data_IF_216567691880
#
_entry.id   IF_216567691880
#
_cell.length_a   1.000
_cell.length_b   1.000
_cell.length_c   1.000
_cell.angle_alpha   90.00
_cell.angle_beta   90.00
_cell.angle_gamma   90.00
#
_symmetry.space_group_name_H-M   'P 1'
#
loop_
_entity.id
_entity.type
_entity.pdbx_description
1 polymer ?
#
# COMPACT_ATOMS: atom_id res chain seq x y z
N UNK A 1 -4.65 72.90 10.11
CA UNK A 1 -3.99 71.57 10.48
C UNK A 1 -4.25 70.08 10.26
N UNK A 2 -4.35 69.98 9.06
CA UNK A 2 -4.68 68.06 8.94
C UNK A 2 -3.44 67.45 8.87
N UNK A 3 -3.82 66.33 10.28
CA UNK A 3 -3.01 65.01 10.49
C UNK A 3 -4.22 63.92 9.80
N UNK A 4 -3.57 63.58 9.05
CA UNK A 4 -4.33 62.25 7.96
C UNK A 4 -3.44 61.30 9.13
N UNK A 5 -5.46 60.56 9.41
CA UNK A 5 -4.88 59.10 10.00
C UNK A 5 -4.53 58.15 9.49
N UNK A 6 -3.53 57.64 9.15
CA UNK A 6 -3.28 56.46 8.02
C UNK A 6 -3.59 54.67 8.50
N UNK A 7 -5.04 54.70 8.24
CA UNK A 7 -5.54 53.49 8.52
C UNK A 7 -4.59 52.31 8.09
N UNK A 8 -3.50 51.42 9.22
CA UNK A 8 -3.28 50.31 8.73
C UNK A 8 -3.89 49.54 8.92
N UNK A 9 -4.37 49.08 7.83
CA UNK A 9 -5.33 47.67 7.41
C UNK A 9 -4.31 46.90 7.56
N UNK A 10 -4.57 46.21 8.39
CA UNK A 10 -3.86 44.68 9.32
C UNK A 10 -4.46 43.50 8.67
N UNK A 11 -4.90 43.38 7.02
CA UNK A 11 -4.72 42.09 6.37
C UNK A 11 -3.72 41.20 7.31
N UNK A 12 -4.33 40.58 7.72
CA UNK A 12 -3.74 39.20 7.75
C UNK A 12 -4.13 37.92 6.87
N UNK A 13 -3.24 38.29 5.76
CA UNK A 13 -3.25 37.24 4.47
C UNK A 13 -2.96 35.92 5.37
N UNK A 14 -3.80 35.17 5.62
CA UNK A 14 -3.68 33.51 5.84
C UNK A 14 -3.73 33.19 4.05
N UNK A 15 -2.50 33.12 4.11
CA UNK A 15 -1.87 31.82 3.12
C UNK A 15 -1.81 30.72 3.41
N UNK A 16 -3.20 30.13 3.13
CA UNK A 16 -3.30 28.89 2.52
C UNK A 16 -2.04 28.43 1.71
N UNK A 17 -1.12 27.85 2.43
CA UNK A 17 0.07 27.08 2.00
C UNK A 17 -1.40 26.12 1.84
N UNK A 18 -1.40 25.85 0.36
CA UNK A 18 -1.75 24.25 -0.38
C UNK A 18 -0.80 23.41 0.06
N UNK A 19 -1.22 22.82 0.94
CA UNK A 19 -0.87 21.39 1.20
C UNK A 19 -1.47 20.84 0.07
N UNK A 20 -0.59 20.29 -0.73
CA UNK A 20 -0.57 19.17 -1.35
C UNK A 20 -1.16 18.05 -1.01
N UNK A 21 -2.05 17.94 -0.17
CA UNK A 21 -3.03 16.65 0.34
C UNK A 21 -3.35 16.20 -1.24
N UNK A 22 -2.94 15.24 -1.54
CA UNK A 22 -3.48 14.10 -2.79
C UNK A 22 -4.48 13.90 -1.64
N UNK A 23 -5.99 14.56 -1.27
CA UNK A 23 -6.67 13.96 -0.90
C UNK A 23 -7.54 13.35 -1.77
N UNK A 24 -7.57 12.46 -2.01
CA UNK A 24 -8.42 10.96 -2.55
C UNK A 24 -9.28 11.15 -3.61
N UNK A 25 -8.16 10.54 -4.76
CA UNK A 25 -8.80 9.74 -5.98
C UNK A 25 -9.13 8.26 -5.53
N UNK A 26 -10.26 7.67 -5.33
CA UNK A 26 -10.31 6.28 -5.85
C UNK A 26 -10.68 6.26 -7.24
N UNK A 27 -9.44 6.24 -7.78
CA UNK A 27 -9.06 5.63 -9.24
C UNK A 27 -7.99 4.64 -8.84
N UNK A 28 -8.44 3.62 -8.99
CA UNK A 28 -7.52 2.68 -8.99
C UNK A 28 -6.47 3.28 -10.70
N UNK A 29 -5.15 3.87 -10.61
CA UNK A 29 -4.43 4.06 -11.64
C UNK A 29 -3.72 2.91 -12.02
N UNK A 30 -4.62 2.32 -13.21
CA UNK A 30 -3.87 0.88 -13.45
C UNK A 30 -2.56 1.33 -14.29
N UNK A 31 -1.41 1.94 -13.63
CA UNK A 31 -0.06 1.52 -14.12
C UNK A 31 -0.16 0.49 -14.84
N UNK A 32 0.04 0.53 -15.81
CA UNK A 32 0.89 -0.80 -16.57
C UNK A 32 1.94 -1.97 -15.33
N UNK A 33 2.18 -1.27 -15.11
CA UNK A 33 3.06 -1.86 -13.86
C UNK A 33 2.12 -2.58 -12.97
N UNK A 34 1.20 -2.79 -12.38
CA UNK A 34 0.24 -3.13 -11.91
C UNK A 34 -0.26 -4.47 -12.48
N UNK A 35 -0.33 -4.73 -13.92
CA UNK A 35 -0.96 -5.92 -14.57
C UNK A 35 0.39 -6.92 -14.41
N UNK A 36 1.36 -6.62 -13.99
CA UNK A 36 2.82 -7.72 -13.92
C UNK A 36 2.06 -8.23 -12.25
N UNK A 37 1.87 -7.53 -11.61
CA UNK A 37 1.85 -8.35 -9.88
C UNK A 37 0.08 -8.96 -10.17
N UNK A 38 0.28 -9.93 -9.09
CA UNK A 38 -0.82 -10.77 -8.67
C UNK A 38 -0.94 -11.27 -7.27
N UNK A 39 -1.92 -10.81 -6.78
CA UNK A 39 -2.22 -11.15 -5.26
C UNK A 39 -3.73 -12.15 -4.77
N UNK A 40 -2.68 -12.83 -4.50
CA UNK A 40 -3.64 -14.78 -4.83
C UNK A 40 -4.13 -15.16 -3.56
N UNK A 41 -5.47 -15.36 -2.13
CA UNK A 41 -5.17 -15.87 -1.50
C UNK A 41 -4.13 -17.56 -1.24
N UNK A 42 -4.13 -17.29 0.38
CA UNK A 42 -3.19 -18.98 0.51
C UNK A 42 -3.81 -19.24 1.97
N UNK A 43 -4.82 -19.98 1.49
CA UNK A 43 -6.03 -20.65 2.61
C UNK A 43 -6.33 -19.09 2.88
N UNK A 44 -7.21 -19.22 4.44
CA UNK A 44 -7.89 -18.26 5.20
C UNK A 44 -7.14 -17.20 5.79
N UNK A 45 -5.37 -17.43 5.42
CA UNK A 45 -4.55 -16.75 6.73
C UNK A 45 -3.36 -16.19 5.67
N UNK A 46 -3.13 -16.41 4.73
CA UNK A 46 -2.14 -15.74 3.66
C UNK A 46 -2.80 -14.99 2.36
N UNK A 47 -1.60 -14.05 2.03
CA UNK A 47 -1.64 -13.85 0.39
C UNK A 47 -0.36 -14.11 -0.14
N UNK A 48 -0.38 -14.42 -1.07
CA UNK A 48 0.96 -14.81 -1.87
C UNK A 48 1.05 -13.22 -3.26
N UNK A 49 1.67 -12.86 -2.84
CA UNK A 49 2.03 -11.48 -4.18
C UNK A 49 3.32 -12.45 -5.01
N UNK A 50 2.86 -12.22 -6.59
CA UNK A 50 3.33 -12.96 -6.77
C UNK A 50 3.96 -11.83 -8.42
N UNK A 51 5.48 -11.79 -9.16
CA UNK A 51 5.24 -10.68 -10.35
C UNK A 51 5.99 -11.25 -11.74
N UNK A 52 5.90 -11.01 -12.74
CA UNK A 52 6.70 -11.65 -13.99
C UNK A 52 8.13 -10.83 -14.16
N UNK A 53 8.89 -11.66 -13.39
CA UNK A 53 10.53 -11.23 -13.50
C UNK A 53 10.90 -10.55 -14.77
N UNK A 54 10.39 -11.11 -15.77
CA UNK A 54 10.80 -11.20 -17.63
C UNK A 54 10.34 -9.83 -18.02
N UNK A 55 9.48 -9.30 -17.77
CA UNK A 55 8.16 -7.93 -17.90
C UNK A 55 8.91 -6.68 -17.28
N UNK A 56 9.66 -6.77 -16.24
CA UNK A 56 9.89 -5.96 -15.40
C UNK A 56 11.25 -5.84 -15.14
N UNK A 57 11.82 -5.48 -16.32
CA UNK A 57 13.41 -5.08 -15.92
C UNK A 57 13.79 -4.10 -15.10
N UNK A 58 13.32 -2.72 -15.79
CA UNK A 58 13.27 -1.38 -14.41
C UNK A 58 13.35 -1.69 -13.41
N UNK A 59 13.22 -2.88 -11.93
CA UNK A 59 12.69 -3.91 -11.33
C UNK A 59 14.23 -4.13 -10.60
N UNK A 60 15.22 -4.90 -11.71
CA UNK A 60 16.33 -6.05 -11.45
C UNK A 60 17.25 -5.08 -10.32
N UNK A 61 17.59 -5.73 -9.29
CA UNK A 61 18.48 -5.18 -8.11
C UNK A 61 17.43 -4.59 -7.49
N UNK A 62 15.88 -4.53 -7.54
CA UNK A 62 15.34 -4.29 -6.13
C UNK A 62 14.91 -5.35 -5.05
N UNK A 63 14.04 -4.88 -4.34
CA UNK A 63 13.42 -5.04 -3.43
C UNK A 63 12.30 -5.41 -3.52
N UNK A 64 11.59 -6.45 -3.45
CA UNK A 64 9.58 -6.37 -3.24
C UNK A 64 9.18 -6.17 -1.72
N UNK A 65 8.41 -5.55 -1.09
CA UNK A 65 7.87 -5.06 0.47
C UNK A 65 6.30 -5.55 0.22
N UNK A 66 5.83 -6.41 0.81
CA UNK A 66 4.23 -6.15 0.91
C UNK A 66 4.21 -6.12 2.27
N UNK A 67 3.10 -5.44 2.23
CA UNK A 67 2.54 -4.76 3.74
C UNK A 67 1.34 -5.17 3.90
N UNK A 68 0.64 -5.24 5.06
CA UNK A 68 -0.29 -5.64 5.51
C UNK A 68 -1.01 -5.06 6.07
N UNK A 69 -1.98 -3.74 6.42
CA UNK A 69 -2.81 -3.07 7.82
C UNK A 69 -4.44 -3.37 6.96
N UNK A 70 -4.30 -3.53 8.66
CA UNK A 70 -6.16 -3.97 8.67
C UNK A 70 -6.18 -2.31 9.02
N UNK A 71 -7.43 -2.04 8.06
CA UNK A 71 -7.92 -0.56 8.82
C UNK A 71 -8.92 -0.63 9.61
N UNK A 72 -9.28 -1.54 10.18
CA UNK A 72 -10.11 -1.17 12.00
C UNK A 72 -8.93 -1.81 12.83
N UNK A 73 -7.87 -1.79 12.59
CA UNK A 73 -6.95 -2.57 13.93
C UNK A 73 -5.61 -2.02 13.02
N UNK A 74 -5.46 -0.58 13.11
CA UNK A 74 -3.92 -0.69 12.32
C UNK A 74 -2.50 -0.90 12.86
N UNK A 75 -2.94 -1.79 14.59
CA UNK A 75 -1.50 -2.58 15.17
C UNK A 75 -1.41 -3.78 14.04
N UNK A 76 -2.80 -4.71 13.87
CA UNK A 76 -2.44 -5.16 13.31
C UNK A 76 -1.64 -5.03 11.35
N UNK A 77 -0.05 -5.08 11.64
CA UNK A 77 0.57 -4.65 10.95
C UNK A 77 1.56 -5.86 10.25
N UNK A 78 1.93 -6.37 9.46
CA UNK A 78 2.74 -7.08 8.73
C UNK A 78 3.23 -6.97 7.86
N UNK A 79 4.53 -7.14 7.35
CA UNK A 79 5.30 -6.85 6.16
C UNK A 79 6.26 -8.18 5.81
N UNK A 80 6.51 -8.40 4.82
CA UNK A 80 7.41 -9.45 4.23
C UNK A 80 8.50 -8.65 3.00
N UNK A 81 9.73 -9.07 2.78
CA UNK A 81 10.38 -8.44 1.97
C UNK A 81 10.97 -9.98 1.32
N UNK A 82 11.12 -9.59 -0.21
CA UNK A 82 11.75 -10.49 -0.95
C UNK A 82 12.48 -10.06 -2.20
N UNK A 83 13.90 -10.36 -2.67
CA UNK A 83 14.74 -10.10 -3.98
C UNK A 83 13.32 -10.20 -5.31
N UNK A 84 13.35 -9.12 -5.59
CA UNK A 84 13.31 -8.57 -7.21
C UNK A 84 12.75 -10.22 -8.04
N UNK A 85 14.15 -11.07 -8.13
CA UNK A 85 14.57 -12.37 -8.82
C UNK A 85 13.64 -13.43 -8.44
N UNK A 86 13.13 -13.30 -7.14
CA UNK A 86 12.18 -14.22 -6.62
C UNK A 86 11.10 -14.42 -6.98
N UNK A 87 10.34 -13.86 -7.55
CA UNK A 87 9.60 -13.44 -8.63
C UNK A 87 7.82 -13.84 -7.69
N UNK A 88 7.90 -14.36 -5.95
CA UNK A 88 7.20 -14.34 -5.41
C UNK A 88 6.79 -14.03 -4.01
N UNK A 89 6.26 -13.80 -2.86
CA UNK A 89 6.90 -13.58 -1.71
C UNK A 89 4.98 -14.08 -1.16
N UNK A 90 5.22 -14.60 0.19
CA UNK A 90 4.26 -14.87 1.02
C UNK A 90 3.77 -13.80 2.22
N UNK A 91 3.09 -13.51 2.31
CA UNK A 91 2.50 -12.87 3.85
C UNK A 91 1.22 -13.63 4.70
N UNK A 92 1.89 -14.46 5.52
CA UNK A 92 1.33 -15.51 6.36
C UNK A 92 0.44 -14.51 7.80
N UNK A 93 0.02 -15.67 8.48
CA UNK A 93 -0.60 -15.34 9.87
C UNK A 93 -1.88 -13.92 9.94
N UNK A 94 -2.35 -13.80 9.07
CA UNK A 94 -3.55 -12.88 8.63
C UNK A 94 -4.34 -13.50 9.47
N UNK A 95 -5.71 -12.57 10.19
CA UNK A 95 -7.00 -13.27 10.55
C UNK A 95 -7.53 -13.25 9.34
N UNK A 96 -8.50 -14.60 9.27
CA UNK A 96 -9.56 -14.96 8.39
C UNK A 96 -10.56 -13.88 7.90
N UNK A 97 -11.59 -13.89 6.97
CA UNK A 97 -12.58 -12.92 6.88
C UNK A 97 -12.35 -10.81 7.81
N UNK A 98 -10.67 -11.06 7.01
CA UNK A 98 -10.53 -10.22 7.40
C UNK A 98 -10.33 -8.69 6.55
N UNK A 99 -10.14 -7.48 6.35
CA UNK A 99 -10.16 -6.53 5.36
C UNK A 99 -8.85 -6.26 5.38
N UNK A 100 -8.06 -6.00 4.73
CA UNK A 100 -6.69 -5.77 4.34
C UNK A 100 -5.92 -4.52 3.49
N UNK A 101 -5.44 -3.71 3.74
CA UNK A 101 -5.23 -2.77 3.13
C UNK A 101 -3.46 -3.07 2.43
N UNK A 102 -3.02 -3.71 1.30
CA UNK A 102 -2.09 -4.66 0.99
C UNK A 102 -1.37 -2.63 0.37
N UNK A 103 0.38 -2.78 0.78
CA UNK A 103 0.53 -2.16 -0.32
C UNK A 103 1.97 -2.67 -0.37
N UNK A 104 2.09 -2.59 -1.98
CA UNK A 104 3.29 -3.53 -2.91
C UNK A 104 4.33 -2.21 -3.22
N UNK A 105 5.36 -2.12 -2.74
CA UNK A 105 6.64 -1.13 -2.86
C UNK A 105 7.51 -2.40 -3.92
N UNK A 106 8.67 -1.47 -4.65
CA UNK A 106 9.83 -1.96 -5.22
C UNK A 106 10.96 -0.86 -4.71
N UNK A 107 11.86 -1.52 -4.25
CA UNK A 107 12.48 -0.23 -2.92
C UNK A 107 14.46 -0.71 -3.89
N UNK A 108 14.76 0.29 -3.89
CA UNK A 108 16.08 -0.16 -4.13
C UNK A 108 16.96 1.46 -3.34
N UNK A 109 17.89 0.69 -2.83
CA UNK A 109 18.78 2.01 -2.03
C UNK A 109 18.14 2.49 -1.02
N UNK A 110 17.06 1.91 -0.41
CA UNK A 110 15.92 2.58 0.52
C UNK A 110 14.75 3.86 0.14
N UNK A 111 15.21 3.92 -1.33
CA UNK A 111 14.04 5.08 -2.24
C UNK A 111 12.96 4.01 -2.40
N UNK A 112 11.27 4.12 -2.56
CA UNK A 112 10.64 3.31 -3.28
C UNK A 112 10.75 4.18 -4.59
N UNK A 113 10.99 2.97 -5.53
CA UNK A 113 10.50 3.54 -7.18
C UNK A 113 9.37 3.30 -7.12
N UNK A 114 8.97 2.48 -7.21
CA UNK A 114 7.25 1.90 -7.21
C UNK A 114 6.55 1.60 -6.20
N UNK A 115 5.40 1.56 -6.29
CA UNK A 115 4.19 1.52 -5.45
C UNK A 115 2.90 1.66 -5.53
N UNK A 116 2.07 0.30 -5.13
CA UNK A 116 0.61 0.55 -5.68
C UNK A 116 -0.13 -0.03 -3.90
N UNK A 117 -0.82 0.54 -3.79
CA UNK A 117 -2.25 -0.36 -2.96
C UNK A 117 -3.71 -1.16 -3.67
N UNK A 118 -3.87 -2.04 -2.86
CA UNK A 118 -5.40 -2.70 -3.16
C UNK A 118 -5.86 -3.37 -1.71
N UNK A 119 -7.22 -3.04 -1.89
CA UNK A 119 -7.98 -3.67 -0.48
C UNK A 119 -8.11 -5.14 -1.13
N UNK A 120 -8.14 -6.13 0.19
CA UNK A 120 -8.31 -7.35 -0.29
C UNK A 120 -8.59 -8.15 1.04
N UNK A 121 -9.78 -9.00 1.14
CA UNK A 121 -10.54 -9.67 2.32
C UNK A 121 -9.70 -11.16 2.20
N UNK A 122 -9.48 -11.29 3.53
CA UNK A 122 -8.92 -12.46 3.13
C UNK A 122 -10.35 -13.76 3.74
N UNK A 123 -9.98 -14.95 3.14
CA UNK A 123 -10.92 -16.07 2.94
C UNK A 123 -11.67 -16.47 4.67
N UNK A 124 -12.60 -16.29 4.58
CA UNK A 124 -13.77 -17.63 5.70
C UNK A 124 -12.53 -18.51 5.82
N UNK A 125 -12.18 -18.53 7.02
CA UNK A 125 -11.68 -20.08 7.84
C UNK A 125 -12.72 -21.32 7.28
N UNK A 126 -11.78 -22.36 6.92
CA UNK A 126 -12.92 -23.29 6.60
C UNK A 126 -12.77 -23.84 8.31
N UNK A 127 -14.00 -24.87 7.67
CA UNK A 127 -14.28 -25.55 8.95
C UNK A 127 -12.85 -26.87 9.15
N UNK A 128 -11.98 -26.63 10.07
CA UNK A 128 -11.45 -28.18 9.95
C UNK A 128 -11.67 -29.39 9.40
N UNK A 129 -11.86 -29.82 8.14
CA UNK A 129 -12.53 -31.59 8.13
C UNK A 129 -11.51 -31.92 8.43
N UNK A 130 -11.60 -32.68 9.79
CA UNK A 130 -11.42 -33.27 11.26
C UNK A 130 -11.48 -35.01 10.39
N UNK A 131 -10.50 -35.49 9.37
CA UNK A 131 -9.77 -36.74 9.21
C UNK A 131 -9.74 -37.21 10.70
N UNK A 132 -10.73 -37.67 11.18
CA UNK A 132 -10.56 -38.50 11.94
C UNK A 132 -10.04 -40.20 11.77
N UNK A 133 -9.11 -40.21 11.44
CA UNK A 133 -8.34 -42.24 11.19
C UNK A 133 -8.29 -42.55 12.50
#
# INVERSE_FOLDING_TARGET
MAFQLCLILFATSVLAQEYKGMGVETRTTETPLRKHFNLTPVGSQGIRLSWEVQHLSDLKGTDISLKAVNPSDPLVYKRQTAKFSDGQLTIGELKPSTLYKMTVEAVKAKKTILGFTVDIETPRAGKKESTVM
#
